data_IF_012481639125
#
_entry.id   IF_012481639125
#
_cell.length_a   1.000
_cell.length_b   1.000
_cell.length_c   1.000
_cell.angle_alpha   90.00
_cell.angle_beta   90.00
_cell.angle_gamma   90.00
#
_symmetry.space_group_name_H-M   'P 1'
#
loop_
_entity.id
_entity.type
_entity.pdbx_description
1 polymer ?
#
# COMPACT_ATOMS: atom_id res chain seq x y z
N UNK A 1 17.80 -6.52 -21.94
CA UNK A 1 16.54 -5.52 -21.03
C UNK A 1 15.61 -6.01 -20.13
N UNK A 2 14.61 -6.33 -21.21
CA UNK A 2 13.38 -6.92 -21.49
C UNK A 2 13.23 -8.05 -20.00
N UNK A 3 13.78 -8.83 -20.20
CA UNK A 3 14.21 -10.21 -19.24
C UNK A 3 14.58 -10.09 -17.88
N UNK A 4 15.41 -8.32 -17.75
CA UNK A 4 15.81 -8.01 -16.26
C UNK A 4 14.30 -7.44 -15.51
N UNK A 5 13.75 -6.49 -16.38
CA UNK A 5 12.26 -6.22 -16.07
C UNK A 5 11.53 -7.39 -15.15
N UNK A 6 11.20 -8.18 -16.09
CA UNK A 6 10.52 -9.47 -15.40
C UNK A 6 11.46 -10.22 -14.81
N UNK A 7 12.36 -10.22 -14.19
CA UNK A 7 13.34 -10.65 -12.99
C UNK A 7 12.89 -9.91 -12.45
N UNK A 8 13.14 -8.63 -12.31
CA UNK A 8 12.60 -7.76 -10.91
C UNK A 8 11.78 -7.96 -10.31
N UNK A 9 10.37 -8.05 -11.05
CA UNK A 9 9.67 -8.02 -10.86
C UNK A 9 9.42 -9.41 -10.12
N UNK A 10 9.90 -10.81 -10.38
CA UNK A 10 10.01 -12.16 -9.89
C UNK A 10 10.49 -12.02 -8.39
N UNK A 11 11.50 -11.15 -7.91
CA UNK A 11 12.58 -10.96 -6.74
C UNK A 11 11.79 -9.78 -5.91
N UNK A 12 11.19 -9.20 -6.71
CA UNK A 12 10.20 -8.24 -5.91
C UNK A 12 8.88 -9.40 -5.10
N UNK A 13 8.36 -10.22 -5.85
CA UNK A 13 7.22 -10.88 -5.55
C UNK A 13 7.73 -12.03 -4.59
N UNK A 14 8.77 -12.24 -4.24
CA UNK A 14 9.60 -13.62 -3.82
C UNK A 14 9.89 -12.39 -2.42
N UNK A 15 10.30 -11.50 -2.59
CA UNK A 15 10.19 -10.80 -1.26
C UNK A 15 8.84 -10.34 -0.17
N UNK A 16 7.60 -9.66 -1.55
CA UNK A 16 6.32 -10.27 -0.92
C UNK A 16 5.88 -11.41 -0.12
N UNK A 17 6.79 -11.90 -0.65
CA UNK A 17 5.84 -13.46 -0.21
C UNK A 17 6.38 -13.21 0.92
N UNK A 18 8.21 -13.13 1.33
CA UNK A 18 8.46 -13.11 2.86
C UNK A 18 7.83 -12.46 3.37
N UNK A 19 7.32 -10.96 3.14
CA UNK A 19 6.31 -9.86 3.91
C UNK A 19 5.13 -10.64 4.18
N UNK A 20 4.66 -11.23 3.64
CA UNK A 20 3.23 -12.07 3.86
C UNK A 20 3.54 -12.38 4.68
N UNK A 21 4.52 -14.04 4.52
CA UNK A 21 4.96 -14.96 5.64
C UNK A 21 4.72 -14.16 7.13
N UNK A 22 5.72 -12.72 6.76
CA UNK A 22 6.03 -12.40 8.57
C UNK A 22 4.47 -12.09 8.92
N UNK A 23 4.04 -11.33 8.58
CA UNK A 23 2.85 -10.90 8.56
C UNK A 23 1.81 -11.99 9.08
N UNK A 24 1.98 -13.26 8.34
CA UNK A 24 0.94 -14.32 8.93
C UNK A 24 1.51 -14.58 10.25
N UNK A 25 3.00 -14.66 10.56
CA UNK A 25 3.51 -15.58 11.81
C UNK A 25 2.79 -13.86 12.78
N UNK A 26 3.45 -12.79 12.48
CA UNK A 26 2.97 -11.69 13.91
C UNK A 26 1.45 -11.85 14.35
N UNK A 27 0.77 -11.76 13.27
CA UNK A 27 -1.04 -11.96 13.78
C UNK A 27 -0.75 -13.12 14.10
N UNK A 28 -0.07 -14.27 14.62
CA UNK A 28 -0.11 -15.93 15.10
C UNK A 28 0.22 -15.14 16.65
N UNK A 29 1.43 -14.40 16.68
CA UNK A 29 2.30 -14.70 18.08
C UNK A 29 1.90 -13.05 18.56
N UNK A 30 1.71 -11.93 17.98
CA UNK A 30 1.76 -10.68 18.66
C UNK A 30 0.60 -10.22 18.95
N UNK A 31 -0.40 -9.94 17.54
CA UNK A 31 -1.39 -9.37 17.48
C UNK A 31 -2.67 -10.21 18.24
N UNK A 32 -2.50 -11.29 18.47
CA UNK A 32 -3.82 -11.76 19.37
C UNK A 32 -5.27 -11.07 19.21
N UNK A 33 -5.27 -10.62 19.92
CA UNK A 33 -6.72 -9.59 20.52
C UNK A 33 -6.72 -8.30 20.38
N UNK A 34 -4.77 -7.86 20.31
CA UNK A 34 -4.99 -6.08 20.29
C UNK A 34 -5.11 -5.17 18.71
N UNK A 35 -6.28 -4.65 18.41
CA UNK A 35 -6.38 -3.73 17.53
C UNK A 35 -5.05 -2.76 17.34
N UNK A 36 -4.43 -2.19 18.33
CA UNK A 36 -3.26 -1.68 18.05
C UNK A 36 -1.87 -2.05 17.90
N UNK A 37 -1.87 -3.77 18.11
CA UNK A 37 -0.91 -4.60 17.20
C UNK A 37 -1.05 -4.67 15.88
N UNK A 38 -2.38 -4.92 15.73
CA UNK A 38 -3.24 -5.43 14.37
C UNK A 38 -2.52 -4.29 13.32
N UNK A 39 -3.32 -3.15 13.97
CA UNK A 39 -2.77 -1.87 12.67
C UNK A 39 -0.91 -1.14 12.59
N UNK A 40 -0.24 -2.07 13.87
CA UNK A 40 1.30 -1.61 13.29
C UNK A 40 1.80 -2.79 12.52
N UNK A 41 0.88 -3.82 12.74
CA UNK A 41 1.34 -5.39 12.15
C UNK A 41 2.18 -5.24 10.68
N UNK A 42 1.79 -4.57 9.84
CA UNK A 42 3.03 -4.25 8.40
C UNK A 42 3.81 -3.76 8.80
N UNK A 43 4.27 -2.65 9.42
CA UNK A 43 5.46 -2.36 9.58
C UNK A 43 6.30 -2.91 10.44
N UNK A 44 5.75 -3.65 11.65
CA UNK A 44 6.93 -4.72 12.32
C UNK A 44 7.16 -5.93 11.29
N UNK A 45 5.88 -6.35 10.18
CA UNK A 45 6.12 -7.16 9.62
C UNK A 45 7.22 -7.38 8.49
N UNK A 46 7.19 -5.99 8.29
CA UNK A 46 8.30 -5.32 7.02
C UNK A 46 9.53 -4.77 7.79
N UNK A 47 9.84 -4.64 8.97
CA UNK A 47 11.30 -4.25 9.54
C UNK A 47 12.40 -4.29 9.19
N UNK A 48 12.50 -5.77 9.40
CA UNK A 48 14.11 -6.42 8.86
C UNK A 48 14.30 -6.13 7.23
N UNK A 49 13.25 -7.01 6.47
CA UNK A 49 13.86 -6.09 5.31
C UNK A 49 13.82 -4.56 4.70
N UNK A 50 13.01 -4.49 5.47
CA UNK A 50 13.25 -2.84 5.15
C UNK A 50 14.40 -1.82 5.52
N UNK A 51 14.54 -2.14 6.99
CA UNK A 51 15.75 -2.32 7.42
C UNK A 51 17.15 -2.43 6.36
N UNK A 52 17.28 -3.43 5.91
CA UNK A 52 18.09 -4.04 4.86
C UNK A 52 18.52 -3.40 3.35
N UNK A 53 16.67 -2.78 2.84
CA UNK A 53 17.05 -2.19 2.02
C UNK A 53 16.86 -0.56 2.19
N UNK A 54 16.88 0.10 3.24
CA UNK A 54 17.11 1.25 3.44
C UNK A 54 18.97 1.41 3.41
N UNK A 55 19.69 0.87 4.27
CA UNK A 55 20.92 0.70 4.17
C UNK A 55 21.90 0.24 2.83
N UNK A 56 21.21 -0.59 1.82
CA UNK A 56 21.69 -0.40 0.80
C UNK A 56 21.17 0.94 -0.47
N UNK A 57 20.37 1.58 0.26
CA UNK A 57 19.63 3.18 0.03
C UNK A 57 20.68 4.38 0.33
N UNK A 58 20.95 3.54 1.22
CA UNK A 58 21.79 5.15 2.44
C UNK A 58 21.03 6.14 2.33
N UNK A 59 19.67 6.12 2.23
CA UNK A 59 18.50 7.51 2.36
C UNK A 59 17.55 6.45 3.26
N UNK A 60 16.99 6.64 4.00
CA UNK A 60 15.86 7.05 4.99
C UNK A 60 14.28 7.52 4.51
N UNK A 61 14.38 8.35 3.47
CA UNK A 61 13.57 8.62 2.55
C UNK A 61 12.25 9.30 3.49
N UNK A 62 12.88 10.16 4.02
CA UNK A 62 12.22 11.22 4.67
C UNK A 62 12.65 12.47 4.79
N UNK A 63 12.62 13.23 3.56
CA UNK A 63 13.20 14.08 2.98
C UNK A 63 11.31 15.33 3.59
N UNK A 64 11.80 15.96 4.36
CA UNK A 64 10.86 16.80 4.64
C UNK A 64 10.20 18.02 4.59
N UNK A 65 11.90 18.32 4.49
CA UNK A 65 11.73 19.87 2.85
C UNK A 65 10.88 19.59 1.84
N UNK A 66 10.76 18.24 1.39
CA UNK A 66 9.69 18.35 0.07
C UNK A 66 8.65 18.54 0.22
N UNK A 67 7.69 18.20 1.27
CA UNK A 67 6.40 18.58 1.89
C UNK A 67 5.97 19.93 1.82
N UNK A 68 6.78 21.13 1.68
CA UNK A 68 6.33 22.24 1.23
C UNK A 68 6.61 22.68 -0.70
N UNK A 69 7.08 21.52 -1.61
CA UNK A 69 6.57 21.41 -2.99
C UNK A 69 4.81 20.90 -2.99
N UNK A 70 3.88 22.32 -3.57
CA UNK A 70 2.86 21.90 -3.85
C UNK A 70 2.12 20.77 -5.34
N UNK A 71 2.96 20.63 -5.95
CA UNK A 71 3.06 19.96 -7.45
C UNK A 71 2.76 18.27 -6.33
N UNK A 72 3.58 18.08 -5.52
CA UNK A 72 3.48 16.75 -5.43
C UNK A 72 1.74 16.16 -4.20
N UNK A 73 1.75 17.39 -3.66
CA UNK A 73 0.52 17.29 -3.21
C UNK A 73 -0.81 17.51 -4.13
N UNK A 74 -0.58 17.94 -5.28
CA UNK A 74 -1.52 17.74 -6.40
C UNK A 74 -1.52 16.65 -6.97
N UNK A 75 -0.42 15.83 -7.34
CA UNK A 75 -0.29 14.30 -8.11
C UNK A 75 -1.08 13.04 -6.87
N UNK A 76 -0.30 13.78 -5.39
CA UNK A 76 -1.01 12.42 -4.71
C UNK A 76 -2.85 12.93 -4.59
N UNK A 77 -3.35 14.12 -3.97
CA UNK A 77 -4.67 14.01 -3.62
C UNK A 77 -5.69 13.83 -5.14
N UNK A 78 -4.40 13.87 -6.21
CA UNK A 78 -5.72 13.18 -7.45
C UNK A 78 -5.70 12.37 -7.40
N UNK A 79 -4.44 10.97 -7.09
CA UNK A 79 -4.11 9.84 -7.35
C UNK A 79 -5.49 9.20 -5.97
N UNK A 80 -5.08 9.42 -4.89
CA UNK A 80 -6.37 9.62 -3.85
C UNK A 80 -7.68 9.83 -4.46
N UNK A 81 -8.09 10.63 -5.02
CA UNK A 81 -9.48 11.04 -5.68
C UNK A 81 -10.18 10.05 -6.40
N UNK A 82 -9.09 9.51 -7.24
CA UNK A 82 -9.55 8.58 -8.33
C UNK A 82 -9.65 7.17 -7.62
N UNK A 83 -8.80 6.99 -6.65
CA UNK A 83 -8.83 5.73 -5.90
C UNK A 83 -9.80 5.71 -5.21
N UNK A 84 -10.29 6.29 -4.22
CA UNK A 84 -11.52 6.68 -3.39
C UNK A 84 -12.93 6.49 -4.42
N UNK A 85 -13.17 7.08 -5.44
CA UNK A 85 -14.01 7.13 -6.95
C UNK A 85 -14.25 5.55 -6.78
N UNK A 86 -13.57 4.95 -7.69
CA UNK A 86 -13.15 3.64 -7.93
C UNK A 86 -13.94 2.81 -6.57
N UNK A 87 -13.09 2.86 -5.71
CA UNK A 87 -13.48 2.02 -4.41
C UNK A 87 -15.07 2.17 -4.14
N UNK A 88 -15.28 3.62 -4.32
CA UNK A 88 -16.91 4.15 -2.96
C UNK A 88 -17.84 3.62 -4.44
N UNK A 89 -17.65 3.71 -5.89
CA UNK A 89 -18.78 3.14 -6.75
C UNK A 89 -18.54 1.93 -6.84
N UNK A 90 -18.02 1.00 -7.11
CA UNK A 90 -17.84 -0.40 -7.28
C UNK A 90 -17.68 -1.37 -6.06
N UNK A 91 -17.21 -1.10 -5.34
CA UNK A 91 -16.92 -2.00 -4.28
C UNK A 91 -17.94 -1.27 -2.93
N UNK A 92 -18.68 -2.48 -2.75
CA UNK A 92 -20.09 -2.26 -1.34
C UNK A 92 -18.98 -2.54 -0.04
N UNK A 93 -17.73 -2.16 0.51
CA UNK A 93 -17.84 -2.64 1.25
C UNK A 93 -18.43 -2.13 3.04
N UNK A 94 -18.82 -3.72 3.59
CA UNK A 94 -19.25 -3.84 4.58
C UNK A 94 -18.48 -3.38 6.06
N UNK A 95 -18.47 -2.57 6.91
CA UNK A 95 -17.37 -2.12 7.65
C UNK A 95 -18.74 -1.89 8.90
N UNK A 96 -17.92 -2.89 9.98
CA UNK A 96 -18.78 -2.99 11.37
C UNK A 96 -17.99 -1.64 12.32
N UNK A 97 -18.15 -0.85 12.03
CA UNK A 97 -17.14 0.32 13.23
C UNK A 97 -18.07 1.07 14.16
N UNK A 98 -17.46 0.71 15.38
CA UNK A 98 -18.62 0.73 16.62
C UNK A 98 -17.85 2.15 17.41
N UNK A 99 -16.53 2.41 16.70
CA UNK A 99 -16.06 3.57 17.79
C UNK A 99 -14.97 4.48 16.60
N UNK A 100 -15.01 5.54 16.91
CA UNK A 100 -13.46 6.41 16.24
C UNK A 100 -12.51 5.89 16.11
N UNK A 101 -12.06 5.27 17.33
CA UNK A 101 -10.94 4.80 17.43
C UNK A 101 -10.70 3.56 16.44
N UNK A 102 -11.71 2.67 16.64
CA UNK A 102 -11.45 1.77 15.39
C UNK A 102 -11.02 2.23 13.67
N UNK A 103 -11.48 3.08 13.46
CA UNK A 103 -11.71 4.16 12.35
C UNK A 103 -10.07 4.46 12.01
N UNK A 104 -9.46 5.05 13.25
CA UNK A 104 -8.41 5.81 13.43
C UNK A 104 -6.95 4.51 13.35
N UNK A 105 -7.91 3.38 14.13
CA UNK A 105 -6.56 2.02 13.97
C UNK A 105 -6.32 1.71 12.42
N UNK A 106 -7.62 1.61 11.71
CA UNK A 106 -7.79 1.37 10.29
C UNK A 106 -6.60 1.94 9.30
N UNK A 107 -6.89 3.91 10.02
CA UNK A 107 -6.28 4.40 9.09
C UNK A 107 -4.62 4.06 9.01
N UNK A 108 -4.42 4.12 10.68
CA UNK A 108 -2.58 3.51 10.98
C UNK A 108 -2.35 2.60 10.30
N UNK A 109 -3.32 1.37 10.05
CA UNK A 109 -3.12 0.34 9.23
C UNK A 109 -2.26 0.39 8.17
N UNK A 110 -3.38 1.40 6.94
CA UNK A 110 -3.03 1.96 5.74
C UNK A 110 -1.66 2.59 5.48
N UNK A 111 -1.55 3.49 6.64
CA UNK A 111 -0.18 3.91 6.38
C UNK A 111 0.65 3.28 6.84
N UNK A 112 0.67 1.98 7.48
CA UNK A 112 1.65 1.37 8.15
C UNK A 112 2.41 0.42 6.53
N UNK A 113 1.08 0.04 6.00
CA UNK A 113 1.15 -0.22 5.01
C UNK A 113 2.39 0.50 3.69
N UNK A 114 2.47 1.55 4.14
CA UNK A 114 3.42 2.28 2.94
C UNK A 114 4.50 2.24 3.40
N UNK A 115 5.37 1.47 4.74
CA UNK A 115 6.69 1.59 4.69
C UNK A 115 6.67 -0.04 3.93
N UNK A 116 6.35 -1.49 3.82
CA UNK A 116 6.50 -2.29 2.99
C UNK A 116 6.78 -1.94 1.16
N UNK A 117 5.13 -1.34 1.45
CA UNK A 117 5.03 -0.90 -0.31
C UNK A 117 6.35 0.11 -1.17
N UNK A 118 6.35 1.01 -0.09
CA UNK A 118 7.62 2.38 -0.64
C UNK A 118 9.27 1.97 -0.34
N UNK A 119 9.18 1.85 1.07
CA UNK A 119 10.80 2.22 1.86
C UNK A 119 11.46 0.74 1.71
N UNK A 120 10.91 -0.59 1.30
CA UNK A 120 10.78 -1.74 1.00
C UNK A 120 10.77 -2.25 -0.12
N UNK A 121 9.92 -2.19 -0.30
CA UNK A 121 9.25 -3.32 -1.79
C UNK A 121 9.83 -2.05 -2.87
N UNK A 122 9.07 -0.81 -2.95
CA UNK A 122 9.65 -0.04 -4.34
C UNK A 122 10.91 0.57 -4.26
N UNK A 123 11.67 0.59 -3.35
CA UNK A 123 13.13 1.33 -3.41
C UNK A 123 14.30 -0.33 -3.68
N UNK A 124 13.60 -1.19 -3.26
CA UNK A 124 14.40 -2.65 -3.34
C UNK A 124 14.03 -2.95 -4.87
N UNK A 125 13.11 -2.25 -5.74
CA UNK A 125 13.05 -3.12 -6.94
C UNK A 125 13.27 -1.52 -7.52
N UNK A 126 13.87 -0.43 -7.21
CA UNK A 126 14.49 0.64 -7.74
C UNK A 126 15.64 0.30 -8.02
N UNK A 127 16.06 0.07 -6.69
CA UNK A 127 17.62 -0.09 -6.57
C UNK A 127 18.12 -1.50 -7.34
N UNK A 128 17.92 -2.45 -7.52
CA UNK A 128 17.71 -3.38 -8.08
C UNK A 128 18.03 -2.97 -9.88
N UNK A 129 17.14 -2.45 -10.38
CA UNK A 129 17.27 -1.98 -11.73
C UNK A 129 18.52 -1.31 -11.80
N UNK A 130 18.52 -0.53 -10.82
CA UNK A 130 19.77 0.74 -10.82
C UNK A 130 21.08 -0.18 -11.24
N UNK A 131 21.17 -0.66 -10.20
CA UNK A 131 22.22 -1.64 -10.08
C UNK A 131 22.32 -2.56 -11.08
N UNK A 132 21.54 -2.75 -12.18
CA UNK A 132 21.55 -3.60 -13.10
C UNK A 132 21.80 -2.53 -14.44
N UNK A 133 22.08 -1.01 -14.02
CA UNK A 133 22.12 -0.24 -15.44
C UNK A 133 20.77 0.05 -16.13
N UNK A 134 19.82 -0.45 -15.59
CA UNK A 134 18.37 -0.02 -15.97
C UNK A 134 17.56 1.13 -15.48
N UNK A 135 16.10 1.89 -16.47
CA UNK A 135 15.66 2.74 -15.88
C UNK A 135 15.27 2.41 -14.44
N UNK A 136 15.54 2.66 -13.45
CA UNK A 136 15.06 2.94 -12.05
C UNK A 136 13.57 3.20 -11.78
N UNK A 137 12.95 4.32 -12.92
CA UNK A 137 11.76 4.70 -12.45
C UNK A 137 10.81 4.02 -13.19
N UNK A 138 11.18 2.65 -13.85
CA UNK A 138 10.15 1.52 -14.20
C UNK A 138 10.02 0.54 -12.78
N UNK A 139 11.17 0.76 -11.63
CA UNK A 139 10.03 0.35 -10.63
C UNK A 139 8.88 0.90 -9.99
N UNK A 140 8.75 1.73 -10.08
CA UNK A 140 7.35 1.86 -9.81
C UNK A 140 6.13 1.23 -10.11
N UNK A 141 5.99 1.30 -11.63
CA UNK A 141 4.87 0.45 -12.03
C UNK A 141 5.21 -1.02 -11.95
N UNK A 142 6.36 -1.82 -11.48
CA UNK A 142 6.70 -3.00 -11.28
C UNK A 142 6.37 -3.43 -9.64
N UNK A 143 6.54 -2.18 -8.94
CA UNK A 143 6.09 -2.42 -7.49
C UNK A 143 4.56 -2.32 -7.19
N UNK A 144 3.63 -1.52 -8.45
CA UNK A 144 2.79 -1.80 -8.57
C UNK A 144 2.04 -3.36 -8.96
N UNK A 145 2.35 -3.51 -9.98
CA UNK A 145 2.05 -5.34 -10.05
C UNK A 145 2.78 -6.49 -9.69
N UNK A 146 3.94 -6.15 -8.52
CA UNK A 146 3.96 -7.13 -7.65
C UNK A 146 2.96 -6.98 -6.82
N UNK A 147 2.74 -5.79 -5.90
CA UNK A 147 1.35 -5.56 -5.12
C UNK A 147 0.10 -6.68 -5.76
N UNK A 148 -0.28 -6.24 -6.81
CA UNK A 148 -1.65 -6.51 -7.46
C UNK A 148 -1.41 -7.95 -7.77
N UNK A 149 -0.61 -8.58 -7.75
CA UNK A 149 0.25 -10.59 -7.31
C UNK A 149 0.00 -10.69 -6.21
N UNK A 150 0.23 -10.03 -5.33
CA UNK A 150 -0.07 -10.30 -4.24
C UNK A 150 -1.31 -10.15 -3.58
N UNK A 151 -2.19 -9.21 -3.98
CA UNK A 151 -3.86 -8.93 -3.78
C UNK A 151 -4.51 -10.38 -5.05
N UNK A 152 -3.91 -10.51 -5.65
CA UNK A 152 -4.74 -11.94 -6.41
C UNK A 152 -3.96 -13.32 -5.96
N UNK A 153 -3.04 -13.40 -5.15
CA UNK A 153 -2.44 -14.45 -4.37
C UNK A 153 -3.28 -14.75 -2.84
N UNK A 154 -3.55 -13.41 -2.45
CA UNK A 154 -4.22 -13.66 -1.28
C UNK A 154 -6.02 -13.97 -1.78
N UNK A 155 -6.62 -13.95 -2.68
CA UNK A 155 -7.47 -13.89 -3.33
C UNK A 155 -7.87 -15.37 -3.76
N UNK A 156 -6.98 -15.89 -4.03
CA UNK A 156 -6.81 -17.66 -4.00
C UNK A 156 -6.73 -17.99 -3.25
N UNK A 157 -6.30 -17.85 -2.23
CA UNK A 157 -5.44 -18.42 -0.68
C UNK A 157 -6.98 -18.17 -0.06
N UNK A 158 -7.63 -17.18 0.15
CA UNK A 158 -9.17 -17.29 0.79
C UNK A 158 -10.12 -17.30 0.14
N UNK A 159 -9.91 -18.37 -1.28
CA UNK A 159 -11.37 -19.02 -2.25
C UNK A 159 -12.18 -17.45 -2.02
N UNK A 160 -11.71 -15.99 -2.92
CA UNK A 160 -12.47 -15.09 -3.15
C UNK A 160 -13.67 -15.27 -4.15
N UNK A 161 -14.49 -15.00 -4.79
CA UNK A 161 -15.18 -15.72 -5.67
C UNK A 161 -15.80 -14.47 -6.68
N UNK A 162 -15.89 -13.11 -5.84
CA UNK A 162 -16.00 -12.08 -6.36
C UNK A 162 -14.98 -11.55 -7.24
N UNK A 163 -14.80 -11.65 -8.68
CA UNK A 163 -13.76 -11.22 -9.68
C UNK A 163 -13.90 -9.85 -9.75
N UNK A 164 -15.05 -9.26 -9.86
CA UNK A 164 -15.77 -8.14 -10.26
C UNK A 164 -14.82 -7.00 -9.42
N UNK A 165 -14.81 -7.40 -7.97
CA UNK A 165 -14.40 -7.06 -6.87
C UNK A 165 -13.07 -7.08 -6.77
N UNK A 166 -12.62 -8.31 -7.18
CA UNK A 166 -10.80 -8.58 -7.16
C UNK A 166 -10.20 -7.54 -8.46
N UNK A 167 -10.78 -7.73 -9.32
CA UNK A 167 -10.70 -6.45 -10.51
C UNK A 167 -10.41 -5.05 -10.04
N UNK A 168 -11.45 -4.74 -9.17
CA UNK A 168 -11.38 -3.11 -8.76
C UNK A 168 -10.46 -2.94 -7.65
N UNK A 169 -10.25 -3.84 -6.83
CA UNK A 169 -9.22 -3.95 -6.02
C UNK A 169 -7.75 -3.69 -6.34
N UNK A 170 -7.44 -4.80 -7.35
CA UNK A 170 -6.00 -4.50 -8.02
C UNK A 170 -6.08 -3.25 -9.22
N UNK A 171 -7.05 -2.39 -9.83
CA UNK A 171 -6.72 -1.20 -10.53
C UNK A 171 -6.40 -0.33 -9.36
N UNK A 172 -7.30 -0.45 -8.22
CA UNK A 172 -7.01 0.64 -7.38
C UNK A 172 -6.09 1.09 -6.66
N UNK A 173 -5.29 -0.52 -6.32
CA UNK A 173 -4.09 -1.00 -5.49
C UNK A 173 -3.15 -0.43 -6.83
N UNK A 174 -3.47 -0.83 -8.08
CA UNK A 174 -2.10 -0.65 -8.90
C UNK A 174 -2.13 1.09 -9.60
N UNK A 175 -3.71 1.71 -9.87
CA UNK A 175 -3.83 3.40 -9.69
C UNK A 175 -2.97 4.19 -8.28
N UNK A 176 -2.99 3.53 -7.28
CA UNK A 176 -2.25 4.47 -6.26
C UNK A 176 -1.00 4.46 -5.73
N UNK A 177 -0.99 2.96 -6.36
CA UNK A 177 0.95 2.51 -6.61
C UNK A 177 1.71 3.54 -7.76
N UNK A 178 1.32 3.89 -8.79
CA UNK A 178 1.57 4.89 -10.13
C UNK A 178 1.78 6.01 -9.05
N UNK A 179 0.60 6.35 -8.76
CA UNK A 179 0.90 8.17 -8.47
C UNK A 179 1.23 8.07 -6.80
N UNK A 180 1.51 7.20 -5.91
CA UNK A 180 2.30 7.48 -4.52
C UNK A 180 3.62 7.28 -5.13
N UNK A 181 3.79 6.08 -5.48
CA UNK A 181 5.05 5.42 -5.93
C UNK A 181 5.34 6.74 -7.02
N UNK A 182 5.23 7.31 -8.12
CA UNK A 182 5.62 8.47 -8.50
C UNK A 182 6.49 9.51 -7.48
N UNK A 183 5.70 10.12 -6.85
CA UNK A 183 5.83 11.05 -5.73
C UNK A 183 6.59 10.93 -4.42
N UNK A 184 6.23 9.58 -3.76
CA UNK A 184 7.56 8.91 -3.37
C UNK A 184 9.16 9.25 -4.36
N UNK A 185 8.74 8.59 -5.22
CA UNK A 185 10.40 8.24 -6.10
C UNK A 185 11.15 9.11 -6.33
N UNK A 186 10.65 10.67 -6.44
CA UNK A 186 11.11 11.85 -7.11
C UNK A 186 11.01 13.03 -5.55
N UNK A 187 10.53 12.18 -4.85
CA UNK A 187 10.49 13.41 -3.09
C UNK A 187 11.13 13.03 -2.40
N UNK A 188 11.23 11.70 -2.00
CA UNK A 188 12.21 10.61 -1.40
C UNK A 188 11.44 11.05 0.31
N UNK A 189 9.90 11.50 -0.27
CA UNK A 189 9.36 11.60 1.17
C UNK A 189 8.13 10.64 1.58
N UNK A 190 8.42 9.75 2.47
CA UNK A 190 6.94 8.58 2.49
C UNK A 190 6.20 9.34 2.83
N UNK A 191 5.98 10.43 4.03
CA UNK A 191 4.83 11.36 4.66
C UNK A 191 3.69 11.57 3.61
N UNK A 192 3.75 11.75 2.46
CA UNK A 192 3.02 11.71 1.31
C UNK A 192 1.88 10.34 1.05
N UNK A 193 2.45 9.53 1.01
CA UNK A 193 2.12 8.16 0.72
C UNK A 193 1.18 7.66 2.40
N UNK A 194 1.42 8.00 3.25
CA UNK A 194 1.45 7.64 4.69
C UNK A 194 0.20 8.63 4.75
N UNK A 195 0.12 9.63 4.82
CA UNK A 195 -1.13 11.00 4.53
C UNK A 195 -2.41 10.43 3.33
N UNK A 196 -2.07 10.52 2.06
CA UNK A 196 -2.82 9.94 1.38
C UNK A 196 -3.49 8.57 1.71
N UNK A 197 -2.17 7.40 2.09
CA UNK A 197 -3.46 6.17 2.16
C UNK A 197 -4.30 5.95 3.35
N UNK A 198 -3.77 6.82 4.51
CA UNK A 198 -5.01 7.09 5.59
C UNK A 198 -6.15 7.77 5.70
N UNK A 199 -5.84 8.76 4.24
CA UNK A 199 -6.93 9.50 3.82
C UNK A 199 -8.09 8.51 2.84
N UNK A 200 -7.75 7.99 2.14
CA UNK A 200 -8.03 7.13 1.21
C UNK A 200 -9.19 6.25 1.68
N UNK A 201 -8.74 5.27 3.37
CA UNK A 201 -9.14 4.90 4.34
C UNK A 201 -10.32 5.44 4.82
N UNK A 202 -9.79 6.55 5.43
CA UNK A 202 -11.41 7.24 6.36
C UNK A 202 -11.98 7.59 5.21
N UNK A 203 -11.80 7.69 4.02
CA UNK A 203 -13.11 8.60 3.64
C UNK A 203 -13.88 7.56 2.71
N UNK A 204 -13.66 6.09 2.14
CA UNK A 204 -14.17 5.16 1.63
C UNK A 204 -14.27 4.36 3.17
N UNK A 205 -14.05 4.22 4.44
CA UNK A 205 -14.82 4.02 5.17
C UNK A 205 -16.08 4.74 6.02
N UNK A 206 -15.98 5.94 5.83
CA UNK A 206 -16.86 7.12 6.18
C UNK A 206 -18.42 6.77 5.74
N UNK A 207 -17.77 7.10 4.22
CA UNK A 207 -18.53 6.66 3.24
C UNK A 207 -19.39 5.42 3.34
N UNK A 208 -18.75 4.26 3.70
CA UNK A 208 -19.32 3.10 3.75
C UNK A 208 -20.62 3.08 4.88
N UNK A 209 -19.93 3.61 6.26
CA UNK A 209 -20.92 3.54 7.49
C UNK A 209 -22.27 4.59 6.73
N UNK A 210 -22.17 6.01 6.66
CA UNK A 210 -23.27 6.92 5.70
C UNK A 210 -24.21 6.02 4.57
N UNK A 211 -23.95 4.90 3.92
CA UNK A 211 -24.50 4.85 3.29
C UNK A 211 -25.53 3.36 3.86
N UNK A 212 -24.34 2.70 4.80
CA UNK A 212 -25.41 1.99 5.40
C UNK A 212 -26.39 2.26 6.19
N UNK A 213 -26.19 3.50 7.07
CA UNK A 213 -27.04 3.95 7.89
C UNK A 213 -28.83 4.02 7.26
N UNK A 214 -28.19 4.88 5.79
CA UNK A 214 -29.30 5.57 5.00
C UNK A 214 -30.22 4.14 4.10
N UNK A 215 -29.63 2.73 4.27
CA UNK A 215 -30.21 1.87 3.90
C UNK A 215 -31.02 1.08 5.15
N UNK A 216 -30.84 1.67 6.50
CA UNK A 216 -31.61 0.96 7.37
C UNK A 216 -32.68 2.26 7.84
N UNK A 217 -32.70 2.92 6.99
CA UNK A 217 -33.95 4.04 7.67
C UNK A 217 -34.65 3.89 6.46
N UNK A 218 -34.61 2.87 5.36
CA UNK A 218 -35.93 3.02 4.48
C UNK A 218 -36.65 1.03 4.57
#
# INVERSE_FOLDING_TARGET
ANMLYLLAGVLGFLVLGIFYGSQILIHKYLVKDSKVAEAFSPLIASLVPTVFVLMWKQDWSLHLDKLLIPEYWGIILLTEAIVCVLVIAFIDRKFEITTGKELFLMCVEAGAMEIPQRLMMQNFICLLLGAWGMDARLGIPINGLVFCAGIFAQALIVKERNHFRLIIEMLASFTFSLGAGYVYYFSGCLIYCIAAHMAERFITVKYAIKKAAKSSSQ
#
